data_IF_960437761186
#
_entry.id   IF_960437761186
#
_cell.length_a   1.000
_cell.length_b   1.000
_cell.length_c   1.000
_cell.angle_alpha   90.00
_cell.angle_beta   90.00
_cell.angle_gamma   90.00
#
_symmetry.space_group_name_H-M   'P 1'
#
loop_
_entity.id
_entity.type
_entity.pdbx_description
1 polymer ?
2 non-polymer ?
3 water ?
#
# COMPACT_ATOMS: atom_id res chain seq x y z
N UNK A 1 14.18 -9.46 -5.98
CA UNK A 1 12.82 -9.00 -6.25
C UNK A 1 12.08 -8.68 -4.95
N UNK A 2 10.98 -7.94 -5.07
CA UNK A 2 10.17 -7.53 -3.94
C UNK A 2 8.77 -8.12 -4.07
N UNK A 3 8.19 -8.49 -2.94
CA UNK A 3 6.82 -8.99 -2.88
C UNK A 3 6.04 -8.12 -1.92
N UNK A 4 4.86 -7.68 -2.34
CA UNK A 4 4.05 -6.76 -1.56
C UNK A 4 2.66 -7.33 -1.37
N UNK A 5 2.04 -6.96 -0.25
CA UNK A 5 0.61 -7.16 -0.12
C UNK A 5 -0.09 -6.30 -1.16
N UNK A 6 -1.10 -6.87 -1.82
CA UNK A 6 -1.91 -6.12 -2.77
C UNK A 6 -3.37 -6.02 -2.38
N UNK A 7 -3.86 -6.94 -1.56
CA UNK A 7 -5.17 -6.76 -0.95
C UNK A 7 -5.22 -7.65 0.28
N UNK A 8 -6.01 -7.23 1.25
CA UNK A 8 -6.11 -7.95 2.50
C UNK A 8 -7.57 -7.95 2.91
N UNK A 9 -8.05 -9.09 3.37
CA UNK A 9 -9.41 -9.19 3.88
C UNK A 9 -9.48 -10.39 4.81
N UNK A 10 -10.64 -10.56 5.45
CA UNK A 10 -10.83 -11.68 6.36
C UNK A 10 -10.92 -12.99 5.59
N UNK A 11 -11.21 -12.92 4.29
CA UNK A 11 -11.17 -14.11 3.46
C UNK A 11 -9.74 -14.49 3.07
N UNK A 12 -8.80 -13.57 3.18
CA UNK A 12 -7.41 -13.90 2.95
C UNK A 12 -6.58 -12.68 2.62
N UNK A 13 -5.29 -12.95 2.41
CA UNK A 13 -4.30 -11.92 2.10
C UNK A 13 -3.68 -12.24 0.75
N UNK A 14 -3.72 -11.28 -0.16
CA UNK A 14 -3.15 -11.44 -1.49
C UNK A 14 -1.84 -10.67 -1.59
N UNK A 15 -0.81 -11.33 -2.12
CA UNK A 15 0.48 -10.71 -2.37
C UNK A 15 0.80 -10.82 -3.85
N UNK A 16 1.76 -10.01 -4.30
CA UNK A 16 2.17 -10.08 -5.69
C UNK A 16 3.64 -9.68 -5.80
N UNK A 17 4.33 -10.31 -6.75
CA UNK A 17 5.72 -9.97 -7.06
C UNK A 17 5.74 -8.69 -7.88
N UNK A 18 6.43 -7.67 -7.38
CA UNK A 18 6.52 -6.41 -8.11
C UNK A 18 7.40 -6.57 -9.35
N UNK A 19 7.10 -5.85 -10.42
CA UNK A 19 7.97 -5.87 -11.60
C UNK A 19 9.22 -5.04 -11.36
N UNK A 20 10.20 -5.23 -12.24
CA UNK A 20 11.44 -4.48 -12.15
C UNK A 20 11.15 -2.99 -12.08
N UNK A 21 11.89 -2.29 -11.22
CA UNK A 21 11.79 -0.86 -11.08
C UNK A 21 10.87 -0.42 -9.96
N UNK A 22 9.88 -1.25 -9.61
CA UNK A 22 9.00 -0.97 -8.48
C UNK A 22 9.58 -1.66 -7.25
N UNK A 23 10.38 -0.90 -6.50
CA UNK A 23 11.10 -1.43 -5.35
C UNK A 23 10.51 -0.93 -4.03
N UNK A 24 9.25 -0.50 -4.04
CA UNK A 24 8.54 -0.11 -2.82
C UNK A 24 7.21 -0.84 -2.74
N UNK A 25 6.77 -1.10 -1.51
CA UNK A 25 5.39 -1.45 -1.20
C UNK A 25 4.72 -0.24 -0.57
N UNK A 26 3.40 -0.12 -0.73
CA UNK A 26 2.69 0.98 -0.09
C UNK A 26 1.38 0.49 0.50
N UNK A 27 0.88 1.28 1.45
CA UNK A 27 -0.43 1.12 2.05
C UNK A 27 -1.00 2.52 2.23
N UNK A 28 -2.24 2.73 1.81
CA UNK A 28 -2.83 4.06 1.81
C UNK A 28 -4.32 3.98 2.13
N UNK A 29 -4.84 5.08 2.68
CA UNK A 29 -6.25 5.21 3.01
C UNK A 29 -6.52 6.69 3.27
N UNK A 30 -7.80 7.03 3.34
CA UNK A 30 -8.27 8.38 3.63
C UNK A 30 -9.09 8.39 4.91
N UNK A 31 -9.02 9.51 5.63
CA UNK A 31 -9.73 9.67 6.89
C UNK A 31 -10.42 11.02 6.96
N UNK A 32 -11.67 11.02 7.42
CA UNK A 32 -12.43 12.25 7.62
C UNK A 32 -13.51 12.03 8.66
N UNK A 33 -13.46 12.79 9.75
CA UNK A 33 -14.53 12.81 10.75
C UNK A 33 -14.92 11.40 11.18
N UNK A 34 -13.92 10.61 11.59
CA UNK A 34 -14.12 9.28 12.16
C UNK A 34 -14.57 8.25 11.14
N UNK A 35 -14.47 8.55 9.85
CA UNK A 35 -14.69 7.58 8.79
C UNK A 35 -13.38 7.30 8.07
N UNK A 36 -13.17 6.04 7.73
CA UNK A 36 -12.02 5.60 6.95
C UNK A 36 -12.48 5.11 5.59
N UNK A 37 -11.68 5.39 4.57
CA UNK A 37 -11.92 4.76 3.29
C UNK A 37 -11.46 3.30 3.33
N UNK A 38 -11.77 2.58 2.26
CA UNK A 38 -11.09 1.31 2.02
C UNK A 38 -9.59 1.52 2.03
N UNK A 39 -8.86 0.49 2.45
CA UNK A 39 -7.40 0.52 2.37
C UNK A 39 -6.96 0.06 0.99
N UNK A 40 -5.89 0.67 0.47
CA UNK A 40 -5.27 0.28 -0.79
C UNK A 40 -3.83 -0.16 -0.52
N UNK A 41 -3.44 -1.29 -1.12
CA UNK A 41 -2.10 -1.88 -0.99
C UNK A 41 -1.50 -2.08 -2.38
N UNK A 42 -0.19 -1.91 -2.52
CA UNK A 42 0.42 -2.32 -3.78
C UNK A 42 1.91 -2.09 -3.85
N UNK A 43 2.44 -2.35 -5.05
CA UNK A 43 3.81 -2.06 -5.45
C UNK A 43 3.89 -0.68 -6.08
N UNK A 44 5.06 -0.05 -5.98
CA UNK A 44 5.26 1.26 -6.58
C UNK A 44 6.74 1.50 -6.84
N UNK A 45 7.01 2.34 -7.84
CA UNK A 45 8.37 2.77 -8.16
C UNK A 45 8.81 3.97 -7.36
N UNK A 46 7.88 4.86 -7.04
CA UNK A 46 8.14 5.99 -6.17
C UNK A 46 7.02 6.06 -5.15
N UNK A 47 7.32 6.59 -3.97
CA UNK A 47 6.28 6.67 -2.96
C UNK A 47 5.29 7.77 -3.33
N UNK A 48 4.05 7.44 -3.66
CA UNK A 48 3.09 8.48 -4.05
C UNK A 48 2.96 9.54 -2.97
N UNK A 49 2.89 10.80 -3.41
CA UNK A 49 2.66 11.80 -2.39
C UNK A 49 1.17 11.97 -2.12
N UNK A 50 0.80 12.31 -0.89
CA UNK A 50 -0.62 12.42 -0.55
C UNK A 50 -1.29 13.52 -1.37
N UNK A 51 -2.40 13.17 -2.01
CA UNK A 51 -3.11 14.12 -2.85
C UNK A 51 -3.91 15.14 -2.04
N UNK A 52 -3.99 14.98 -0.72
CA UNK A 52 -4.70 15.93 0.12
C UNK A 52 -4.48 15.54 1.57
N UNK A 53 -4.88 16.43 2.48
CA UNK A 53 -4.62 16.24 3.90
C UNK A 53 -5.37 15.06 4.50
N UNK A 54 -6.36 14.51 3.81
CA UNK A 54 -7.11 13.38 4.34
C UNK A 54 -6.41 12.05 4.10
N UNK A 55 -5.45 12.01 3.19
CA UNK A 55 -4.80 10.76 2.81
C UNK A 55 -3.62 10.45 3.73
N UNK A 56 -3.50 9.18 4.11
CA UNK A 56 -2.30 8.65 4.74
C UNK A 56 -1.65 7.67 3.77
N UNK A 57 -0.36 7.84 3.54
CA UNK A 57 0.39 6.94 2.67
C UNK A 57 1.65 6.50 3.40
N UNK A 58 1.95 5.21 3.31
CA UNK A 58 3.10 4.61 3.98
C UNK A 58 3.82 3.70 2.99
N UNK A 59 5.12 3.91 2.80
CA UNK A 59 5.89 3.09 1.89
C UNK A 59 7.02 2.38 2.63
N UNK A 60 7.44 1.24 2.08
CA UNK A 60 8.52 0.47 2.67
C UNK A 60 9.15 -0.40 1.59
N UNK A 61 10.25 -1.07 1.95
CA UNK A 61 11.21 -1.56 0.97
C UNK A 61 11.51 -3.05 1.07
N UNK A 62 10.81 -3.80 1.92
CA UNK A 62 11.10 -5.21 2.11
C UNK A 62 9.83 -6.03 1.93
N UNK A 63 10.02 -7.31 1.66
CA UNK A 63 8.92 -8.20 1.32
C UNK A 63 7.80 -8.13 2.35
N UNK A 64 6.58 -7.90 1.86
CA UNK A 64 5.35 -7.97 2.66
C UNK A 64 5.33 -6.93 3.78
N UNK A 65 6.15 -5.88 3.66
CA UNK A 65 6.26 -4.90 4.73
C UNK A 65 5.03 -4.01 4.85
N UNK A 66 4.21 -3.92 3.80
CA UNK A 66 3.07 -3.01 3.76
C UNK A 66 1.78 -3.61 4.31
N UNK A 67 1.85 -4.78 4.93
CA UNK A 67 0.66 -5.44 5.44
C UNK A 67 -0.23 -4.51 6.26
X LIG B 1 10.52 -12.74 2.84
X LIG B 1 11.85 -12.73 2.28
X LIG B 1 9.79 -13.52 1.85
X LIG B 1 8.68 -14.21 2.39
X LIG B 1 9.13 -12.56 0.83
X LIG B 1 8.02 -13.30 0.26
X LIG B 1 10.13 -11.85 2.93
X LIG B 1 10.46 -13.15 3.71
X LIG B 1 12.22 -13.49 2.41
X LIG B 1 10.45 -14.12 1.48
X LIG B 1 8.59 -13.93 3.21
X LIG B 1 9.80 -12.29 0.18
X LIG B 1 8.87 -11.75 1.29
X LIG B 1 7.59 -12.76 -0.23
X LIG C 1 -10.86 8.52 15.62
X LIG C 1 -10.24 9.59 14.94
X LIG C 1 -11.21 7.41 14.60
X LIG C 1 -10.26 6.41 14.54
X LIG C 1 -12.59 6.93 15.10
X LIG C 1 -13.11 6.04 14.16
X LIG C 1 -11.67 8.80 16.07
X LIG C 1 -10.29 8.15 16.31
X LIG C 1 -9.94 10.13 15.53
X LIG C 1 -11.24 7.73 13.68
X LIG C 1 -10.31 5.95 15.24
X LIG C 1 -13.15 7.71 15.25
X LIG C 1 -12.47 6.53 15.98
X LIG C 1 -13.93 6.27 14.04
#
# INVERSE_FOLDING_TARGET
MLTCVTSKSIFGITTENCPDGQNLCFKKWYYLNHRYSDITWGCAATCPKPTNVRETIHCCETDKCNE
GOL C1 O1 C2 O2 C3 O3 H11 H12 HO1 H2 HO2 H31 H32 HO3
GOL C1 O1 C2 O2 C3 O3 H11 H12 HO1 H2 HO2 H31 H32 HO3
#
